data_IF_097879639074
#
_entry.id   IF_097879639074
#
_cell.length_a   1.000
_cell.length_b   1.000
_cell.length_c   1.000
_cell.angle_alpha   90.00
_cell.angle_beta   90.00
_cell.angle_gamma   90.00
#
_symmetry.space_group_name_H-M   'P 1'
#
loop_
_entity.id
_entity.type
_entity.pdbx_description
1 polymer ?
#
# COMPACT_ATOMS: atom_id res chain seq x y z
N UNK A 1 -10.96 -4.73 -31.68
CA UNK A 1 -9.50 -4.20 -32.13
C UNK A 1 -9.13 -4.64 -31.41
N UNK A 2 -7.98 -5.94 -31.60
CA UNK A 2 -6.89 -6.26 -30.32
C UNK A 2 -5.58 -4.95 -30.79
N UNK A 3 -5.07 -4.44 -29.40
CA UNK A 3 -3.83 -3.83 -29.48
C UNK A 3 -2.85 -5.20 -29.03
N UNK A 4 -2.39 -5.75 -29.61
CA UNK A 4 -1.07 -6.26 -29.01
C UNK A 4 -0.12 -5.11 -28.44
N UNK A 5 0.07 -6.09 -27.02
CA UNK A 5 1.04 -5.29 -26.01
C UNK A 5 2.16 -5.96 -25.62
N UNK A 6 3.36 -5.81 -25.57
CA UNK A 6 4.59 -6.80 -24.93
C UNK A 6 4.96 -5.91 -24.07
N UNK A 7 5.56 -6.49 -22.83
CA UNK A 7 6.34 -5.79 -22.09
C UNK A 7 7.62 -6.05 -21.88
N UNK A 8 8.69 -4.83 -21.86
CA UNK A 8 10.01 -5.08 -21.89
C UNK A 8 10.50 -4.46 -20.13
N UNK A 9 11.56 -4.73 -19.84
CA UNK A 9 12.35 -4.71 -19.13
C UNK A 9 13.72 -3.93 -19.06
N UNK A 10 14.04 -3.14 -18.39
CA UNK A 10 15.43 -2.98 -18.46
C UNK A 10 15.75 -2.24 -17.65
N UNK A 11 16.92 -2.06 -16.79
CA UNK A 11 17.14 -1.47 -15.48
C UNK A 11 15.89 -1.12 -15.02
N UNK A 12 15.37 -2.20 -14.55
CA UNK A 12 14.30 -2.11 -13.52
C UNK A 12 13.33 -1.57 -13.85
N UNK A 13 13.46 -1.03 -14.64
CA UNK A 13 12.12 0.10 -16.17
C UNK A 13 11.45 -0.66 -17.14
N UNK A 14 9.99 -0.73 -16.84
CA UNK A 14 9.22 -1.65 -17.68
C UNK A 14 8.85 -0.48 -18.56
N UNK A 15 8.78 -1.07 -19.81
CA UNK A 15 8.79 -0.56 -21.44
C UNK A 15 7.44 -1.41 -21.60
N UNK A 16 6.29 -0.60 -22.18
CA UNK A 16 5.31 -1.71 -22.87
C UNK A 16 5.80 -1.26 -24.21
N UNK A 17 5.80 -1.99 -25.04
CA UNK A 17 5.42 -1.75 -26.52
C UNK A 17 3.99 -2.23 -27.26
N UNK A 18 3.55 -1.53 -27.13
CA UNK A 18 2.00 -1.25 -28.36
C UNK A 18 1.80 -1.47 -29.76
N UNK A 19 1.08 -2.49 -30.45
CA UNK A 19 1.03 -2.65 -31.56
C UNK A 19 0.24 -1.96 -31.81
N UNK A 20 -0.91 -1.53 -32.47
CA UNK A 20 -2.04 -1.45 -33.68
C UNK A 20 -2.19 -0.90 -34.68
N UNK A 21 -2.52 -2.13 -36.04
CA UNK A 21 -2.40 -2.17 -37.16
C UNK A 21 -1.09 -1.93 -38.10
N UNK A 22 0.44 -2.77 -37.33
CA UNK A 22 1.28 -2.08 -37.68
C UNK A 22 2.43 -1.18 -37.34
N UNK A 23 1.39 0.06 -36.73
CA UNK A 23 2.04 0.72 -35.75
C UNK A 23 2.12 0.83 -34.21
N UNK A 24 3.25 1.18 -34.00
CA UNK A 24 3.99 0.73 -32.89
C UNK A 24 4.17 1.99 -31.77
N UNK A 25 4.15 1.71 -30.82
CA UNK A 25 4.47 2.83 -29.72
C UNK A 25 4.96 2.29 -28.53
N UNK A 26 6.03 2.86 -27.99
CA UNK A 26 6.57 2.25 -26.40
C UNK A 26 6.17 3.70 -25.23
N UNK A 27 5.79 2.54 -24.43
CA UNK A 27 5.58 3.81 -23.35
C UNK A 27 6.39 3.33 -22.35
N UNK A 28 6.85 4.58 -21.48
CA UNK A 28 7.63 3.95 -20.25
C UNK A 28 6.49 3.89 -18.75
N UNK A 29 6.57 2.81 -18.21
CA UNK A 29 5.68 2.43 -17.39
C UNK A 29 5.76 3.56 -15.81
N UNK A 30 6.92 4.00 -15.36
CA UNK A 30 7.65 4.72 -14.36
C UNK A 30 6.27 5.94 -14.44
N UNK A 31 5.81 6.23 -15.32
CA UNK A 31 5.44 8.10 -15.33
C UNK A 31 4.78 8.34 -16.80
N UNK A 32 4.50 6.98 -17.37
CA UNK A 32 3.29 6.76 -18.59
C UNK A 32 3.98 7.57 -19.85
N UNK A 33 5.73 7.64 -19.83
CA UNK A 33 5.70 8.93 -20.94
C UNK A 33 5.88 7.42 -22.20
N UNK A 34 6.47 8.41 -23.52
CA UNK A 34 5.58 7.84 -24.58
C UNK A 34 7.07 8.17 -25.38
N UNK A 35 7.68 7.23 -26.26
CA UNK A 35 8.95 7.44 -26.84
C UNK A 35 8.60 8.42 -28.28
N UNK A 36 8.62 9.67 -28.41
CA UNK A 36 8.05 10.50 -29.31
C UNK A 36 9.38 10.46 -30.39
N UNK A 37 10.33 10.02 -30.52
CA UNK A 37 11.56 9.89 -31.28
C UNK A 37 11.61 8.42 -31.95
N UNK A 38 10.51 7.42 -31.60
CA UNK A 38 10.38 6.07 -32.46
C UNK A 38 9.04 6.31 -32.77
N UNK A 39 8.36 7.27 -32.71
CA UNK A 39 6.72 7.50 -32.79
C UNK A 39 7.04 7.98 -33.80
N UNK A 40 7.95 9.54 -34.27
CA UNK A 40 8.81 10.13 -35.63
C UNK A 40 9.10 9.43 -36.57
N UNK A 41 9.77 8.55 -36.02
CA UNK A 41 10.58 7.64 -37.40
C UNK A 41 9.64 6.66 -37.76
N UNK A 42 8.46 6.43 -37.11
CA UNK A 42 7.19 5.40 -37.67
C UNK A 42 6.95 6.12 -38.48
N UNK A 43 6.16 7.16 -38.21
CA UNK A 43 5.47 7.66 -39.39
C UNK A 43 5.70 8.60 -40.63
N UNK A 44 7.27 8.73 -40.03
CA UNK A 44 8.07 8.89 -41.85
C UNK A 44 7.80 8.06 -42.31
N UNK A 45 8.39 6.74 -41.78
CA UNK A 45 8.41 5.38 -42.71
C UNK A 45 7.17 5.33 -43.62
N UNK A 46 6.22 5.61 -42.70
CA UNK A 46 4.91 5.40 -43.52
C UNK A 46 4.54 6.51 -44.00
N UNK A 47 4.45 7.65 -44.72
CA UNK A 47 4.40 9.18 -44.93
C UNK A 47 5.27 9.44 -45.85
N UNK A 48 6.43 8.85 -46.14
CA UNK A 48 7.61 9.04 -46.82
C UNK A 48 8.23 10.13 -46.43
N UNK A 49 8.02 10.74 -45.38
CA UNK A 49 8.34 12.29 -44.79
C UNK A 49 10.32 11.98 -44.00
N UNK A 50 10.59 13.22 -43.75
CA UNK A 50 11.73 13.01 -42.86
C UNK A 50 12.25 13.92 -41.64
N UNK A 51 10.52 14.21 -40.73
CA UNK A 51 10.27 14.81 -39.57
C UNK A 51 11.70 14.68 -38.73
N UNK A 52 12.28 15.16 -38.25
CA UNK A 52 12.96 15.23 -37.09
C UNK A 52 12.43 15.90 -35.81
N UNK A 53 13.22 14.88 -34.31
CA UNK A 53 12.91 15.48 -33.07
C UNK A 53 13.48 16.87 -32.31
N UNK A 54 14.67 17.17 -33.18
CA UNK A 54 15.59 17.87 -33.04
C UNK A 54 14.63 19.44 -33.64
N UNK A 55 14.50 19.40 -34.31
CA UNK A 55 13.24 20.18 -35.11
C UNK A 55 12.04 20.76 -34.51
N UNK A 56 11.30 19.58 -33.85
CA UNK A 56 10.67 19.44 -33.54
C UNK A 56 10.41 20.78 -31.84
N UNK A 57 11.71 19.75 -31.20
CA UNK A 57 12.60 20.67 -29.52
C UNK A 57 12.67 22.11 -30.12
N UNK A 58 12.76 22.75 -31.23
CA UNK A 58 13.30 24.18 -31.55
C UNK A 58 11.73 24.90 -32.13
N UNK A 59 10.84 24.36 -32.37
CA UNK A 59 9.52 24.81 -32.64
C UNK A 59 8.98 25.90 -31.60
N UNK A 60 8.72 27.18 -31.48
CA UNK A 60 8.00 28.01 -30.69
C UNK A 60 6.61 27.33 -30.49
N UNK A 61 5.83 27.17 -30.85
CA UNK A 61 4.38 26.87 -30.59
C UNK A 61 4.70 25.46 -29.56
N UNK A 62 5.61 24.56 -30.06
CA UNK A 62 5.60 23.50 -29.14
C UNK A 62 6.53 23.89 -27.64
N UNK A 63 7.60 25.17 -27.79
CA UNK A 63 8.08 25.33 -26.63
C UNK A 63 7.26 25.94 -25.45
N UNK A 64 5.97 27.04 -26.33
CA UNK A 64 5.02 27.23 -25.73
C UNK A 64 4.30 26.20 -25.17
N UNK A 65 3.39 25.22 -25.71
CA UNK A 65 3.09 24.13 -25.34
C UNK A 65 3.77 23.16 -23.91
N UNK A 66 4.47 23.05 -23.80
CA UNK A 66 5.59 22.41 -23.50
C UNK A 66 5.02 23.63 -21.81
N UNK A 67 5.84 24.93 -21.59
CA UNK A 67 5.34 25.77 -20.67
C UNK A 67 4.44 26.08 -20.06
N UNK A 68 2.96 25.60 -21.15
CA UNK A 68 2.04 25.87 -20.25
C UNK A 68 1.46 24.77 -19.86
N UNK A 69 2.08 23.26 -19.94
CA UNK A 69 1.67 22.13 -19.05
C UNK A 69 2.84 22.00 -18.05
N UNK A 70 4.03 22.56 -17.76
CA UNK A 70 4.96 22.53 -16.94
C UNK A 70 4.23 22.93 -15.26
N UNK A 71 3.81 21.91 -14.85
CA UNK A 71 3.63 21.43 -13.64
C UNK A 71 5.45 21.71 -13.05
N UNK A 72 5.71 22.30 -12.27
CA UNK A 72 6.69 22.46 -11.35
C UNK A 72 7.86 21.48 -11.06
N UNK A 73 7.75 20.56 -10.77
CA UNK A 73 8.10 19.05 -10.28
C UNK A 73 8.61 18.23 -11.03
N UNK A 74 8.13 17.98 -12.40
CA UNK A 74 8.10 16.63 -13.30
C UNK A 74 8.55 17.15 -14.86
N UNK A 75 10.21 17.31 -15.17
CA UNK A 75 9.93 17.39 -16.62
C UNK A 75 9.16 16.91 -17.92
N UNK A 76 8.41 17.47 -18.50
CA UNK A 76 7.62 17.03 -19.66
C UNK A 76 8.40 16.51 -20.87
N UNK A 77 10.07 16.38 -20.72
CA UNK A 77 10.73 16.13 -21.64
C UNK A 77 11.35 15.22 -21.11
N UNK A 78 11.99 14.42 -21.38
CA UNK A 78 13.33 13.27 -21.15
C UNK A 78 14.13 12.59 -21.87
N UNK A 79 15.34 12.92 -21.97
CA UNK A 79 15.88 12.33 -23.13
C UNK A 79 16.61 11.27 -23.05
N UNK A 80 16.48 9.73 -23.69
CA UNK A 80 17.31 8.41 -22.67
C UNK A 80 17.99 7.86 -23.85
N UNK A 81 19.34 8.73 -23.95
CA UNK A 81 20.44 8.12 -24.85
C UNK A 81 20.74 6.60 -24.41
N UNK A 82 21.10 6.36 -23.08
CA UNK A 82 21.95 5.01 -22.49
C UNK A 82 20.90 3.81 -22.72
N UNK A 83 19.41 4.15 -22.86
CA UNK A 83 19.24 2.90 -23.53
C UNK A 83 19.47 2.10 -24.59
N UNK A 84 18.61 0.92 -24.61
CA UNK A 84 18.66 0.23 -26.08
C UNK A 84 18.76 0.49 -27.03
N UNK A 85 19.05 0.32 -28.58
CA UNK A 85 18.80 0.87 -29.64
C UNK A 85 17.17 0.92 -30.15
N UNK A 86 16.72 -0.26 -29.26
CA UNK A 86 14.98 -0.32 -29.70
C UNK A 86 14.13 0.44 -28.41
N UNK A 87 14.78 1.03 -27.71
CA UNK A 87 14.07 1.96 -26.20
C UNK A 87 14.61 3.63 -26.18
N UNK A 88 15.84 3.38 -27.14
CA UNK A 88 16.40 4.74 -26.62
C UNK A 88 15.43 5.92 -27.68
N UNK A 89 15.21 7.29 -27.13
CA UNK A 89 14.78 8.28 -27.64
C UNK A 89 14.36 9.41 -26.73
N UNK A 90 13.80 10.44 -27.36
CA UNK A 90 12.94 11.44 -26.36
C UNK A 90 11.96 10.68 -26.00
N UNK A 91 11.80 10.86 -24.69
CA UNK A 91 10.26 10.31 -24.28
C UNK A 91 9.82 11.49 -23.62
N UNK A 92 8.36 12.18 -23.65
CA UNK A 92 7.42 13.06 -23.55
C UNK A 92 5.61 12.68 -22.92
N UNK A 93 5.13 13.20 -22.01
CA UNK A 93 3.98 12.69 -21.73
C UNK A 93 2.97 12.79 -22.87
N UNK A 94 1.69 12.44 -22.13
CA UNK A 94 0.55 12.48 -23.44
C UNK A 94 0.08 13.63 -23.85
N UNK A 95 0.48 14.85 -23.45
CA UNK A 95 -0.28 15.78 -24.09
C UNK A 95 0.76 16.23 -25.37
N UNK A 96 1.80 15.94 -24.92
CA UNK A 96 2.98 16.20 -25.63
C UNK A 96 3.16 15.31 -27.09
N UNK A 97 2.94 14.54 -26.85
CA UNK A 97 2.64 13.13 -27.79
C UNK A 97 1.30 13.38 -28.63
N UNK A 98 0.36 14.18 -28.29
CA UNK A 98 -0.98 14.25 -29.34
C UNK A 98 -0.30 15.87 -30.11
N UNK A 99 0.97 16.07 -29.70
CA UNK A 99 1.19 17.89 -30.45
C UNK A 99 2.61 17.00 -31.32
N UNK A 100 2.79 16.16 -31.17
CA UNK A 100 3.76 15.12 -31.91
C UNK A 100 3.19 14.66 -33.15
N UNK A 101 2.22 14.35 -32.90
CA UNK A 101 0.81 13.43 -33.82
C UNK A 101 0.94 14.37 -35.02
N UNK A 102 0.34 15.39 -34.31
CA UNK A 102 -0.24 16.33 -35.14
C UNK A 102 0.72 16.96 -36.31
N UNK A 103 1.90 17.36 -35.46
CA UNK A 103 2.63 18.19 -36.39
C UNK A 103 3.04 17.16 -37.56
N UNK A 104 3.61 15.82 -37.01
CA UNK A 104 4.27 14.63 -37.91
C UNK A 104 2.55 14.48 -39.16
N UNK A 105 1.99 13.87 -38.72
CA UNK A 105 0.12 13.91 -39.51
C UNK A 105 -0.70 13.64 -38.91
N UNK A 106 -2.08 14.60 -38.61
CA UNK A 106 -2.80 14.64 -38.21
C UNK A 106 -3.51 13.03 -38.61
N UNK A 107 -3.53 12.18 -39.38
CA UNK A 107 -3.62 10.98 -39.34
C UNK A 107 -3.78 9.97 -38.74
N UNK A 108 -2.65 9.55 -37.95
CA UNK A 108 -2.02 9.29 -36.89
C UNK A 108 -2.35 9.46 -35.42
N UNK A 109 -2.89 10.62 -35.57
CA UNK A 109 -3.14 11.44 -34.03
C UNK A 109 -4.39 10.69 -33.52
N UNK A 110 -5.37 9.98 -34.23
CA UNK A 110 -6.72 9.02 -33.72
C UNK A 110 -6.31 7.67 -33.60
N UNK A 111 -5.38 7.08 -34.06
CA UNK A 111 -4.42 6.21 -34.05
C UNK A 111 -3.58 5.46 -32.83
N UNK A 112 -3.10 6.87 -32.51
CA UNK A 112 -2.33 6.75 -31.57
C UNK A 112 -3.32 7.56 -30.04
N UNK A 113 -4.02 8.24 -30.06
CA UNK A 113 -5.29 8.24 -29.27
C UNK A 113 -5.63 7.02 -28.82
N UNK A 114 -6.28 5.80 -29.70
CA UNK A 114 -6.62 4.94 -29.31
C UNK A 114 -5.84 3.82 -28.44
N UNK A 115 -4.30 3.55 -29.41
CA UNK A 115 -3.25 3.00 -28.23
C UNK A 115 -2.86 3.39 -26.85
N UNK A 116 -2.98 4.97 -26.58
CA UNK A 116 -2.83 5.24 -25.72
C UNK A 116 -3.86 4.84 -24.17
N UNK A 117 -5.23 5.04 -25.33
CA UNK A 117 -6.24 4.75 -23.94
C UNK A 117 -6.85 3.33 -24.00
N UNK A 118 -6.17 2.44 -25.06
CA UNK A 118 -6.19 0.96 -24.91
C UNK A 118 -5.07 1.16 -23.18
N UNK A 119 -4.00 1.34 -23.44
CA UNK A 119 -2.90 1.41 -21.60
C UNK A 119 -3.19 1.82 -20.94
N UNK A 120 -4.12 2.35 -21.02
CA UNK A 120 -4.50 3.22 -20.03
C UNK A 120 -5.85 2.39 -19.50
N UNK A 121 -6.54 1.90 -20.07
CA UNK A 121 -7.48 1.17 -19.81
C UNK A 121 -6.79 -0.32 -19.01
N UNK A 122 -6.02 -0.82 -19.81
CA UNK A 122 -5.43 -2.02 -19.33
C UNK A 122 -4.50 -1.11 -17.71
N UNK A 123 -4.11 -0.50 -17.83
CA UNK A 123 -3.57 -0.16 -16.52
C UNK A 123 -4.34 -0.06 -15.53
N UNK A 124 -5.34 0.34 -15.65
CA UNK A 124 -6.35 0.57 -14.78
C UNK A 124 -7.31 -0.73 -14.41
N UNK A 125 -6.90 -1.38 -15.02
CA UNK A 125 -8.02 -2.52 -14.88
C UNK A 125 -6.86 -3.67 -13.85
N UNK A 126 -5.42 -3.52 -14.22
CA UNK A 126 -4.78 -4.03 -13.29
C UNK A 126 -4.31 -3.45 -12.07
N UNK A 127 -4.35 -2.06 -12.08
CA UNK A 127 -4.19 -1.63 -10.62
C UNK A 127 -5.97 -1.60 -9.52
N UNK A 128 -6.65 -1.80 -10.60
CA UNK A 128 -7.93 -2.01 -9.71
C UNK A 128 -7.99 -3.95 -9.38
N UNK A 129 -7.47 -5.06 -9.91
CA UNK A 129 -7.25 -6.37 -9.46
C UNK A 129 -6.30 -6.11 -8.31
N UNK A 130 -5.34 -5.46 -8.62
CA UNK A 130 -4.25 -5.38 -7.34
C UNK A 130 -4.87 -4.64 -6.07
N UNK A 131 -5.57 -3.70 -6.22
CA UNK A 131 -6.60 -3.20 -4.95
C UNK A 131 -7.29 -4.45 -4.35
N UNK A 132 -8.14 -4.69 -5.18
CA UNK A 132 -9.08 -5.98 -4.76
C UNK A 132 -8.12 -7.41 -4.03
N UNK A 133 -7.28 -7.82 -4.65
CA UNK A 133 -6.10 -8.80 -3.69
C UNK A 133 -5.83 -8.42 -2.64
N UNK A 134 -5.25 -6.90 -2.56
CA UNK A 134 -4.72 -6.40 -1.20
C UNK A 134 -6.40 -6.28 -0.59
N UNK A 135 -6.97 -5.80 -0.97
CA UNK A 135 -7.58 -6.05 0.15
C UNK A 135 -9.00 -6.94 0.88
N UNK A 136 -8.69 -7.94 -0.46
CA UNK A 136 -8.89 -9.50 0.48
C UNK A 136 -8.19 -9.69 1.36
N UNK A 137 -6.57 -10.06 0.93
CA UNK A 137 -5.73 -9.83 1.85
C UNK A 137 -5.25 -9.68 3.30
N UNK A 138 -6.14 -8.22 3.57
CA UNK A 138 -5.90 -7.57 4.57
C UNK A 138 -7.32 -8.10 5.63
N UNK A 139 -8.43 -8.51 4.66
CA UNK A 139 -9.22 -8.92 5.74
C UNK A 139 -9.16 -9.99 5.84
N UNK A 140 -8.52 -11.38 5.40
CA UNK A 140 -7.45 -12.25 6.05
C UNK A 140 -7.02 -12.42 7.16
N UNK A 141 -6.34 -11.17 6.82
CA UNK A 141 -5.01 -11.12 8.22
C UNK A 141 -6.30 -10.52 9.27
N UNK A 142 -7.16 -9.65 9.29
CA UNK A 142 -7.82 -9.00 9.99
C UNK A 142 -8.59 -10.35 10.88
N UNK A 143 -8.90 -11.43 10.21
CA UNK A 143 -9.85 -12.56 10.77
C UNK A 143 -9.07 -13.34 11.46
N UNK A 144 -7.54 -13.64 10.78
CA UNK A 144 -6.84 -14.22 11.67
C UNK A 144 -6.23 -13.56 12.97
N UNK A 145 -6.13 -12.43 13.00
CA UNK A 145 -5.86 -11.64 14.23
C UNK A 145 -6.95 -11.53 15.01
N UNK A 146 -8.14 -11.53 14.92
CA UNK A 146 -9.27 -11.76 15.65
C UNK A 146 -9.41 -13.14 16.37
N UNK A 147 -9.72 -14.50 15.86
CA UNK A 147 -9.09 -15.62 15.66
C UNK A 147 -8.00 -16.15 17.07
N UNK A 148 -6.77 -15.66 16.60
CA UNK A 148 -5.68 -15.18 17.45
C UNK A 148 -5.70 -14.86 19.34
N UNK A 149 -6.56 -13.56 18.65
CA UNK A 149 -6.82 -13.00 19.64
C UNK A 149 -8.11 -13.38 20.35
N UNK A 150 -9.04 -14.07 20.11
CA UNK A 150 -9.97 -14.92 20.77
C UNK A 150 -9.23 -16.17 21.27
N UNK A 151 -8.75 -17.06 20.28
CA UNK A 151 -7.77 -18.51 21.06
C UNK A 151 -6.93 -18.15 22.17
N UNK A 152 -6.65 -16.78 22.13
CA UNK A 152 -5.36 -16.29 23.41
C UNK A 152 -6.65 -15.96 24.53
N UNK A 153 -7.86 -15.52 24.33
CA UNK A 153 -8.46 -15.06 25.67
C UNK A 153 -9.48 -16.31 25.93
N UNK A 154 -9.72 -17.54 25.44
CA UNK A 154 -9.95 -18.59 26.10
C UNK A 154 -9.14 -19.70 26.87
N UNK A 155 -7.50 -19.25 26.13
CA UNK A 155 -6.58 -19.98 26.84
C UNK A 155 -6.27 -18.99 28.19
N UNK A 156 -6.54 -17.67 28.10
CA UNK A 156 -5.78 -16.64 29.30
C UNK A 156 -7.18 -16.34 30.44
N UNK A 157 -6.56 -17.22 31.23
CA UNK A 157 -6.96 -16.79 33.09
C UNK A 157 -7.07 -15.36 33.61
N UNK A 158 -7.98 -14.72 33.60
CA UNK A 158 -7.98 -13.72 33.74
C UNK A 158 -8.14 -13.51 35.48
N UNK A 159 -7.88 -12.38 36.41
CA UNK A 159 -7.72 -12.71 37.83
C UNK A 159 -8.21 -11.53 37.42
N UNK A 160 -9.39 -10.83 38.58
CA UNK A 160 -10.07 -9.59 38.91
C UNK A 160 -9.69 -9.39 40.07
N UNK A 161 -9.03 -8.11 40.50
CA UNK A 161 -8.93 -7.99 41.70
C UNK A 161 -10.26 -6.34 42.00
N UNK A 162 -11.23 -7.01 43.00
CA UNK A 162 -12.12 -6.16 43.07
C UNK A 162 -11.62 -5.42 44.59
N UNK A 163 -11.90 -4.10 44.68
CA UNK A 163 -12.01 -3.34 45.48
C UNK A 163 -13.46 -3.62 46.38
N UNK A 164 -13.52 -3.91 47.75
CA UNK A 164 -14.27 -3.91 48.64
C UNK A 164 -14.39 -2.95 49.81
N UNK A 165 -13.67 -2.11 49.97
CA UNK A 165 -13.93 -1.24 50.59
C UNK A 165 -12.98 -0.37 50.48
N UNK A 166 -12.38 0.82 51.04
CA UNK A 166 -11.49 2.08 51.01
C UNK A 166 -9.99 1.75 50.91
N UNK A 167 -10.04 0.89 51.93
CA UNK A 167 -8.30 -0.12 51.96
C UNK A 167 -8.32 -1.45 51.42
N UNK A 168 -9.46 -2.14 51.35
CA UNK A 168 -9.30 -3.43 51.00
C UNK A 168 -9.67 -3.98 49.91
N UNK A 169 -8.75 -4.92 49.01
CA UNK A 169 -8.85 -5.39 47.82
C UNK A 169 -9.26 -6.86 47.67
N UNK A 170 -9.88 -8.13 47.04
CA UNK A 170 -9.91 -9.21 47.16
C UNK A 170 -9.52 -9.81 45.86
N UNK A 171 -8.79 -11.01 45.68
CA UNK A 171 -8.44 -11.74 44.57
C UNK A 171 -9.55 -12.18 43.72
N UNK A 172 -9.99 -12.18 42.57
CA UNK A 172 -11.04 -13.34 42.53
C UNK A 172 -11.32 -14.10 41.26
N UNK A 173 -11.11 -15.32 41.17
CA UNK A 173 -10.79 -16.15 39.86
C UNK A 173 -11.96 -16.60 38.86
N UNK A 174 -12.65 -16.05 39.16
CA UNK A 174 -14.33 -16.37 38.39
C UNK A 174 -14.86 -15.29 37.62
N UNK A 175 -15.27 -15.43 36.51
CA UNK A 175 -15.58 -14.57 35.48
C UNK A 175 -17.47 -14.50 36.11
N UNK A 176 -18.30 -15.40 36.49
CA UNK A 176 -19.76 -15.74 36.59
C UNK A 176 -20.49 -14.52 37.83
N UNK A 177 -19.72 -13.21 37.80
CA UNK A 177 -20.07 -12.22 38.27
C UNK A 177 -20.54 -11.42 37.82
N UNK A 178 -21.78 -10.76 36.91
CA UNK A 178 -22.38 -9.65 36.27
C UNK A 178 -23.30 -9.21 37.99
N UNK A 179 -23.33 -8.36 37.91
CA UNK A 179 -24.13 -7.66 39.17
C UNK A 179 -23.97 -7.64 40.71
N UNK A 180 -22.70 -7.11 41.17
CA UNK A 180 -22.59 -6.48 42.60
C UNK A 180 -22.15 -5.00 42.28
N UNK A 181 -22.60 -4.20 42.74
CA UNK A 181 -21.41 -2.78 42.88
C UNK A 181 -20.57 -3.02 43.35
N UNK A 182 -19.41 -2.99 42.48
CA UNK A 182 -18.00 -2.61 42.92
C UNK A 182 -17.65 -1.61 42.76
N UNK A 183 -17.06 -0.62 43.85
CA UNK A 183 -16.32 0.22 43.92
C UNK A 183 -14.91 0.68 42.60
N UNK A 184 -14.16 -0.52 42.38
CA UNK A 184 -13.50 -0.50 41.57
C UNK A 184 -12.94 -1.83 41.03
N UNK A 185 -12.75 -2.40 40.05
CA UNK A 185 -12.14 -3.65 39.16
C UNK A 185 -10.97 -3.18 38.49
N UNK A 186 -10.51 -4.31 38.84
CA UNK A 186 -8.78 -4.29 37.67
C UNK A 186 -8.71 -5.55 37.23
N UNK A 187 -8.79 -5.65 35.97
CA UNK A 187 -8.35 -6.93 35.11
C UNK A 187 -6.93 -7.49 35.38
N UNK A 188 -6.15 -8.43 35.51
CA UNK A 188 -4.99 -8.81 35.03
C UNK A 188 -4.98 -9.85 34.67
N UNK A 189 -4.15 -10.09 33.49
CA UNK A 189 -3.78 -11.16 32.76
C UNK A 189 -2.84 -12.04 33.40
N UNK A 190 -3.59 -13.35 33.79
CA UNK A 190 -2.91 -14.32 34.48
C UNK A 190 -2.82 -15.50 33.47
N UNK A 191 -1.45 -16.04 33.26
CA UNK A 191 -1.47 -17.84 32.98
C UNK A 191 -1.33 -18.54 34.48
N UNK A 192 -1.82 -19.66 34.13
CA UNK A 192 -1.87 -21.13 35.02
C UNK A 192 -2.39 -20.25 36.66
N UNK A 193 -2.17 -21.48 37.53
CA UNK A 193 -2.45 -20.82 38.92
C UNK A 193 -2.48 -20.87 39.94
N UNK A 194 -2.08 -19.02 39.92
CA UNK A 194 -2.01 -18.04 40.84
C UNK A 194 -2.55 -18.12 42.08
N UNK A 195 -3.28 -18.88 42.61
CA UNK A 195 -3.96 -19.16 43.87
C UNK A 195 -2.81 -19.92 44.33
N UNK A 196 -1.82 -20.84 44.03
CA UNK A 196 -1.47 -21.17 44.66
C UNK A 196 0.47 -20.65 44.84
N UNK A 197 0.48 -19.51 44.31
CA UNK A 197 1.51 -18.34 44.60
C UNK A 197 2.43 -18.51 45.88
N UNK A 198 3.26 -18.69 46.08
CA UNK A 198 3.88 -18.88 47.53
C UNK A 198 4.18 -16.95 48.30
N UNK A 199 3.97 -16.17 46.94
CA UNK A 199 4.32 -14.86 47.32
C UNK A 199 3.48 -14.05 47.64
N UNK A 200 2.21 -14.56 46.89
CA UNK A 200 1.01 -13.91 46.69
C UNK A 200 0.68 -13.76 48.22
N UNK A 201 0.83 -15.18 48.95
CA UNK A 201 0.52 -15.48 49.76
C UNK A 201 0.64 -14.61 51.28
N UNK A 202 2.03 -13.75 50.94
CA UNK A 202 2.65 -13.08 52.24
C UNK A 202 1.53 -11.29 52.16
N UNK A 203 0.94 -11.52 51.48
CA UNK A 203 0.37 -10.24 51.01
C UNK A 203 -1.09 -9.86 51.71
N UNK A 204 -1.85 -11.50 51.96
CA UNK A 204 -3.00 -11.32 52.14
C UNK A 204 -3.13 -11.59 53.97
N UNK A 205 -4.40 -10.31 54.15
CA UNK A 205 -4.85 -10.05 55.61
C UNK A 205 -5.70 -11.19 55.70
N UNK A 206 -6.11 -11.48 54.88
CA UNK A 206 -7.10 -13.04 55.30
C UNK A 206 -7.07 -13.94 53.74
N UNK A 207 -6.20 -15.32 54.22
CA UNK A 207 -5.50 -16.05 53.02
C UNK A 207 -7.07 -16.80 52.68
N UNK A 208 -8.44 -16.66 53.48
CA UNK A 208 -9.41 -17.88 53.34
C UNK A 208 -9.97 -16.89 51.90
N UNK A 209 -10.05 -15.36 52.54
CA UNK A 209 -10.44 -14.74 51.46
C UNK A 209 -10.11 -14.21 50.78
N UNK A 210 -8.86 -14.32 50.64
CA UNK A 210 -7.20 -14.14 49.68
C UNK A 210 -7.48 -12.56 49.56
N UNK A 211 -8.27 -11.46 50.68
CA UNK A 211 -7.61 -10.13 50.59
C UNK A 211 -6.34 -9.35 51.04
N UNK A 212 -6.39 -7.80 50.80
CA UNK A 212 -5.09 -7.45 50.94
C UNK A 212 -5.25 -5.94 50.68
N UNK A 213 -4.23 -5.29 51.40
CA UNK A 213 -4.20 -3.97 51.53
C UNK A 213 -4.32 -3.02 50.29
N UNK A 214 -4.59 -1.70 50.40
CA UNK A 214 -4.36 -1.12 48.82
C UNK A 214 -2.73 -0.66 48.80
N UNK A 215 -2.27 -0.59 50.15
CA UNK A 215 -0.37 -0.36 49.99
C UNK A 215 -0.28 -1.56 49.14
N UNK A 216 -0.96 -2.69 49.15
CA UNK A 216 0.04 -3.80 48.53
C UNK A 216 -0.08 -4.37 47.21
N UNK A 217 -1.24 -3.61 46.77
CA UNK A 217 -2.46 -3.53 45.37
C UNK A 217 -0.85 -3.37 43.72
N UNK A 218 0.01 -2.69 43.83
CA UNK A 218 0.74 -2.40 42.73
C UNK A 218 2.22 -3.85 42.65
N UNK A 219 2.16 -4.46 43.95
CA UNK A 219 2.94 -5.19 44.07
C UNK A 219 2.24 -6.70 43.84
N UNK A 220 0.85 -6.50 44.19
CA UNK A 220 0.12 -7.74 44.01
C UNK A 220 -0.23 -8.09 42.71
N UNK A 221 -0.28 -7.11 41.70
CA UNK A 221 -0.77 -7.07 40.17
C UNK A 221 0.81 -7.12 39.73
N UNK A 222 1.74 -6.76 40.25
CA UNK A 222 3.09 -6.80 39.29
C UNK A 222 3.76 -8.67 39.55
N UNK A 223 3.07 -9.09 40.71
CA UNK A 223 3.20 -10.16 40.76
C UNK A 223 2.83 -11.36 40.18
N UNK A 224 1.07 -11.28 40.11
CA UNK A 224 0.09 -12.06 38.75
C UNK A 224 0.42 -11.55 37.95
N UNK A 225 0.92 -10.32 36.97
CA UNK A 225 1.31 -9.72 35.67
C UNK A 225 2.63 -10.51 35.40
N UNK A 226 3.98 -10.90 35.97
CA UNK A 226 5.05 -11.83 35.85
C UNK A 226 4.80 -12.94 35.82
N UNK A 227 3.93 -14.20 36.16
CA UNK A 227 3.36 -15.32 36.01
C UNK A 227 2.75 -15.34 34.27
N UNK A 228 2.37 -14.47 33.92
CA UNK A 228 1.72 -14.74 32.39
C UNK A 228 3.54 -14.69 31.16
N UNK A 229 4.47 -14.76 31.66
CA UNK A 229 5.30 -14.67 30.45
C UNK A 229 6.84 -15.80 30.41
N UNK A 230 5.91 -17.00 30.75
CA UNK A 230 6.91 -18.31 30.66
C UNK A 230 5.48 -18.91 29.81
#
# INVERSE_FOLDING_TARGET
MEVNQVSRQYNNVNYIVSTYNGFEIIVRKTDNYFNASKLIKKINELEGTNKQIHHLLQNKTFNDLVKEISDSKIPNIDICNDLPNDLSGTYMNKLLINYVCMWCSIRYLIQVNRIMDSINEQNTTDMNKTIKNLQDKNNELKTQIIQDIGDQRENSKYIFIDQIDDNTFKIVYDQKKKNKQHYKTFEVLASGNVAKNSELKKYYIDKHKRTFNLSNLEQVIKIISANHSH
#
